data_IF_796025880208
#
_entry.id   IF_796025880208
#
_cell.length_a   1.000
_cell.length_b   1.000
_cell.length_c   1.000
_cell.angle_alpha   90.00
_cell.angle_beta   90.00
_cell.angle_gamma   90.00
#
_symmetry.space_group_name_H-M   'P 1'
#
loop_
_entity.id
_entity.type
_entity.pdbx_description
1 polymer ?
#
# COMPACT_ATOMS: atom_id res chain seq x y z
N UNK A 1 37.22 -26.45 -8.16
CA UNK A 1 35.95 -26.00 -7.39
C UNK A 1 36.15 -24.94 -8.38
N UNK A 2 36.67 -23.67 -9.44
CA UNK A 2 36.48 -22.55 -9.45
C UNK A 2 35.33 -22.27 -10.94
N UNK A 3 35.26 -23.60 -12.03
CA UNK A 3 33.85 -23.20 -12.63
C UNK A 3 32.33 -23.57 -11.91
N UNK A 4 32.10 -23.91 -11.13
CA UNK A 4 30.74 -24.36 -10.45
C UNK A 4 30.11 -22.61 -9.94
N UNK A 5 31.12 -21.94 -9.41
CA UNK A 5 30.95 -20.43 -9.34
C UNK A 5 30.44 -19.79 -10.31
N UNK A 6 31.18 -19.90 -11.37
CA UNK A 6 31.05 -19.41 -12.37
C UNK A 6 29.92 -19.62 -13.14
N UNK A 7 29.22 -20.59 -13.19
CA UNK A 7 27.76 -20.67 -13.68
C UNK A 7 26.89 -20.46 -13.00
N UNK A 8 27.08 -20.76 -11.35
CA UNK A 8 26.24 -19.87 -10.54
C UNK A 8 26.24 -18.36 -10.30
N UNK A 9 27.18 -17.59 -10.46
CA UNK A 9 27.00 -16.40 -11.09
C UNK A 9 26.20 -15.94 -12.04
N UNK A 10 26.58 -16.93 -13.22
CA UNK A 10 25.86 -16.51 -14.44
C UNK A 10 24.12 -16.66 -14.62
N UNK A 11 24.03 -18.07 -14.41
CA UNK A 11 22.37 -18.24 -13.92
C UNK A 11 21.81 -16.76 -12.56
N UNK A 12 22.22 -16.76 -11.72
CA UNK A 12 21.57 -16.15 -11.16
C UNK A 12 21.30 -14.43 -11.76
N UNK A 13 22.50 -13.74 -12.91
CA UNK A 13 22.55 -12.96 -13.77
C UNK A 13 21.36 -12.95 -14.72
N UNK A 14 21.08 -14.24 -14.66
CA UNK A 14 20.04 -14.53 -16.11
C UNK A 14 18.75 -14.26 -15.45
N UNK A 15 18.47 -14.54 -14.45
CA UNK A 15 17.10 -14.68 -13.59
C UNK A 15 16.95 -12.93 -12.75
N UNK A 16 17.70 -12.55 -12.97
CA UNK A 16 17.46 -10.65 -12.70
C UNK A 16 17.30 -9.73 -14.25
N UNK A 17 17.64 -10.36 -15.27
CA UNK A 17 17.57 -9.80 -16.62
C UNK A 17 15.55 -9.81 -17.04
N UNK A 18 15.59 -11.62 -16.51
CA UNK A 18 14.33 -12.19 -17.27
C UNK A 18 13.08 -11.25 -16.30
N UNK A 19 13.25 -10.79 -14.76
CA UNK A 19 12.37 -9.83 -14.44
C UNK A 19 12.56 -8.78 -15.23
N UNK A 20 13.75 -7.74 -15.09
CA UNK A 20 13.86 -6.61 -16.08
C UNK A 20 13.00 -6.58 -17.37
N UNK A 21 13.71 -7.63 -18.28
CA UNK A 21 12.71 -7.89 -19.43
C UNK A 21 10.88 -7.93 -19.20
N UNK A 22 10.78 -8.36 -18.33
CA UNK A 22 9.03 -8.71 -18.24
C UNK A 22 8.25 -7.83 -17.41
N UNK A 23 9.12 -6.64 -16.78
CA UNK A 23 8.55 -5.64 -16.22
C UNK A 23 7.87 -4.87 -17.06
N UNK A 24 8.04 -4.56 -17.95
CA UNK A 24 7.16 -3.43 -18.87
C UNK A 24 5.80 -4.64 -19.28
N UNK A 25 5.83 -5.84 -19.17
CA UNK A 25 4.80 -6.61 -20.17
C UNK A 25 3.22 -6.44 -19.34
N UNK A 26 1.75 -6.45 -19.90
CA UNK A 26 0.59 -6.17 -19.26
C UNK A 26 0.46 -7.44 -18.19
N UNK A 27 -0.48 -7.78 -17.01
CA UNK A 27 -1.06 -8.17 -16.15
C UNK A 27 -1.02 -9.92 -17.14
N UNK A 28 -1.56 -9.79 -18.35
CA UNK A 28 -2.47 -10.52 -18.98
C UNK A 28 -1.39 -11.54 -19.81
N UNK A 29 -0.21 -10.86 -20.58
CA UNK A 29 1.24 -10.97 -20.63
C UNK A 29 1.87 -12.46 -19.68
N UNK A 30 1.82 -11.34 -18.88
CA UNK A 30 2.76 -12.03 -17.64
C UNK A 30 2.16 -13.58 -16.85
N UNK A 31 0.47 -13.66 -17.10
CA UNK A 31 -0.15 -14.44 -16.89
C UNK A 31 0.11 -16.12 -17.96
N UNK A 32 0.12 -15.51 -19.20
CA UNK A 32 0.37 -16.13 -20.39
C UNK A 32 1.99 -16.50 -20.45
N UNK A 33 2.97 -16.02 -19.74
CA UNK A 33 4.16 -16.58 -19.70
C UNK A 33 4.55 -17.68 -19.13
N UNK A 34 5.30 -18.81 -20.05
CA UNK A 34 5.60 -20.03 -19.65
C UNK A 34 6.75 -20.24 -19.24
N UNK A 35 8.16 -19.40 -20.07
CA UNK A 35 9.09 -19.22 -20.06
C UNK A 35 9.97 -18.78 -18.95
N UNK A 36 9.15 -18.28 -18.35
CA UNK A 36 9.98 -17.16 -17.48
C UNK A 36 8.81 -17.35 -16.01
N UNK A 37 8.03 -18.65 -16.04
CA UNK A 37 6.80 -18.35 -14.92
C UNK A 37 7.35 -17.90 -13.57
N UNK A 38 8.62 -18.57 -12.80
CA UNK A 38 8.83 -18.12 -11.86
C UNK A 38 9.11 -16.06 -11.86
N UNK A 39 9.43 -15.65 -12.60
CA UNK A 39 9.89 -14.02 -12.50
C UNK A 39 8.43 -13.30 -12.91
N UNK A 40 7.50 -14.16 -14.07
CA UNK A 40 6.39 -13.34 -14.63
C UNK A 40 5.34 -13.16 -12.74
N UNK A 41 5.19 -14.73 -11.97
CA UNK A 41 4.67 -14.93 -11.18
C UNK A 41 5.08 -13.88 -9.74
N UNK A 42 6.30 -14.04 -9.95
CA UNK A 42 6.98 -12.62 -8.85
C UNK A 42 6.75 -11.50 -9.45
N UNK A 43 6.36 -10.69 -10.75
CA UNK A 43 6.21 -9.46 -10.81
C UNK A 43 4.69 -8.79 -10.49
N UNK A 44 3.81 -10.24 -10.76
CA UNK A 44 2.67 -10.23 -10.45
C UNK A 44 2.33 -10.54 -9.37
N UNK A 45 2.66 -10.82 -8.14
CA UNK A 45 3.38 -10.51 -6.74
C UNK A 45 3.30 -9.39 -6.10
N UNK A 46 4.39 -8.34 -6.77
CA UNK A 46 5.11 -7.51 -6.63
C UNK A 46 3.69 -6.68 -6.73
N UNK A 47 3.19 -6.49 -8.14
CA UNK A 47 2.36 -5.84 -8.70
C UNK A 47 1.42 -5.86 -7.39
N UNK A 48 0.64 -6.79 -7.01
CA UNK A 48 -0.65 -7.12 -6.36
C UNK A 48 -0.39 -6.55 -4.63
N UNK A 49 1.60 -6.39 -4.68
CA UNK A 49 1.84 -5.76 -3.30
C UNK A 49 1.84 -4.51 -3.43
N UNK A 50 1.97 -3.68 -4.27
CA UNK A 50 1.93 -2.22 -4.39
C UNK A 50 -0.02 -1.74 -4.05
N UNK A 51 -0.67 -2.71 -4.47
CA UNK A 51 -2.10 -2.50 -4.54
C UNK A 51 -2.46 -2.77 -3.01
N UNK A 52 -1.98 -3.20 -2.11
CA UNK A 52 -2.02 -3.42 -1.29
C UNK A 52 -2.92 -4.55 -0.35
N UNK A 53 -2.87 -5.79 -1.73
CA UNK A 53 -3.32 -6.86 -1.84
C UNK A 53 -2.63 -7.74 -1.47
N UNK A 54 -2.40 -8.38 0.44
CA UNK A 54 -1.35 -9.27 0.86
C UNK A 54 -1.78 -10.63 0.14
N UNK A 55 -3.03 -11.23 -0.18
CA UNK A 55 -3.70 -12.58 -0.30
C UNK A 55 -3.54 -12.86 -2.02
N UNK A 56 -3.31 -11.98 -2.97
CA UNK A 56 -3.13 -12.03 -4.02
C UNK A 56 -1.37 -12.07 -4.30
N UNK A 57 -1.19 -11.43 -3.38
CA UNK A 57 0.39 -11.53 -3.32
C UNK A 57 1.10 -12.91 -3.12
N UNK A 58 0.39 -13.27 -1.78
CA UNK A 58 0.99 -14.49 -1.29
C UNK A 58 0.75 -15.37 -2.38
N UNK A 59 -0.60 -15.73 -2.42
CA UNK A 59 -0.53 -16.76 -3.90
C UNK A 59 0.21 -16.73 -5.21
N UNK A 60 0.62 -15.59 -5.55
CA UNK A 60 1.82 -15.46 -6.77
C UNK A 60 3.10 -15.57 -6.70
N UNK A 61 3.25 -14.96 -5.02
CA UNK A 61 4.85 -15.14 -4.52
C UNK A 61 5.17 -17.03 -4.26
N UNK A 62 4.12 -17.66 -3.76
CA UNK A 62 3.87 -19.30 -4.06
C UNK A 62 4.13 -19.69 -5.09
N UNK A 63 3.25 -19.25 -5.77
CA UNK A 63 3.24 -20.01 -7.28
C UNK A 63 4.54 -19.34 -7.94
N UNK A 64 5.43 -18.13 -7.61
CA UNK A 64 6.68 -18.14 -8.41
C UNK A 64 7.69 -18.97 -7.51
N UNK A 65 7.38 -19.04 -6.20
CA UNK A 65 8.53 -19.94 -5.40
C UNK A 65 8.44 -21.53 -5.75
N UNK A 66 7.39 -22.16 -6.33
CA UNK A 66 7.27 -23.09 -7.03
C UNK A 66 7.99 -24.01 -8.32
N UNK A 67 7.94 -22.73 -9.12
CA UNK A 67 8.65 -22.90 -10.25
C UNK A 67 9.72 -22.37 -10.24
N UNK A 68 10.53 -21.49 -9.13
CA UNK A 68 11.79 -21.39 -8.93
C UNK A 68 12.93 -22.37 -8.92
N UNK A 69 14.13 -22.04 -9.75
CA UNK A 69 15.36 -22.84 -9.13
C UNK A 69 15.71 -22.70 -8.17
N UNK A 70 16.52 -24.18 -7.38
CA UNK A 70 16.71 -23.70 -5.83
C UNK A 70 17.64 -22.33 -5.52
N UNK A 71 18.49 -22.03 -6.68
CA UNK A 71 19.49 -21.11 -6.51
C UNK A 71 18.93 -19.53 -6.00
N UNK A 72 17.31 -19.37 -7.36
CA UNK A 72 16.48 -18.39 -7.04
C UNK A 72 15.53 -18.08 -6.01
N UNK A 73 14.77 -18.97 -5.53
CA UNK A 73 14.10 -19.47 -4.17
C UNK A 73 14.95 -18.42 -3.03
N UNK A 74 16.25 -18.25 -2.61
CA UNK A 74 16.75 -17.67 -1.64
C UNK A 74 16.40 -15.80 -1.94
N UNK A 75 16.52 -15.34 -3.15
CA UNK A 75 16.49 -14.50 -3.56
C UNK A 75 14.63 -13.37 -3.73
N UNK A 76 14.31 -15.01 -4.36
CA UNK A 76 12.65 -14.58 -4.44
C UNK A 76 11.97 -15.05 -3.46
N UNK A 77 12.35 -15.75 -1.89
CA UNK A 77 11.88 -15.32 -0.76
C UNK A 77 12.15 -13.62 -0.06
N UNK A 78 13.52 -13.21 -0.21
CA UNK A 78 13.51 -12.41 0.32
C UNK A 78 12.77 -11.02 -0.74
N UNK A 79 12.59 -11.33 -1.58
CA UNK A 79 11.84 -10.09 -2.58
C UNK A 79 10.60 -10.41 -2.22
N UNK A 80 9.90 -11.90 -1.69
CA UNK A 80 8.33 -11.84 -1.15
C UNK A 80 8.35 -11.48 0.35
N UNK A 81 9.09 -11.27 1.31
CA UNK A 81 9.28 -11.00 2.72
C UNK A 81 8.93 -9.33 2.31
N UNK A 82 10.09 -8.62 1.38
CA UNK A 82 9.69 -7.69 1.61
C UNK A 82 8.35 -6.75 0.48
N UNK A 83 8.11 -7.76 -0.09
CA UNK A 83 6.88 -6.91 -0.72
C UNK A 83 5.40 -7.30 -0.37
N UNK A 84 5.66 -8.87 0.62
CA UNK A 84 4.62 -8.56 1.59
C UNK A 84 4.42 -8.07 2.85
N UNK A 85 5.72 -7.67 3.27
CA UNK A 85 5.40 -6.94 4.55
C UNK A 85 5.05 -5.38 3.65
N UNK A 86 5.42 -4.75 2.39
CA UNK A 86 4.77 -3.73 2.11
C UNK A 86 2.76 -3.72 2.10
N UNK A 87 2.54 -5.05 2.07
CA UNK A 87 1.15 -5.52 1.19
C UNK A 87 0.54 -5.33 2.69
N UNK A 88 0.90 -5.47 3.92
CA UNK A 88 0.34 -6.08 4.76
C UNK A 88 1.14 -4.40 5.74
N UNK A 89 1.11 -3.47 4.76
CA UNK A 89 1.07 -2.45 5.43
C UNK A 89 2.07 -2.38 7.03
N UNK A 90 3.35 -3.55 6.96
CA UNK A 90 4.13 -3.54 8.30
C UNK A 90 5.32 -3.18 7.97
N UNK A 91 5.52 -1.82 8.56
CA UNK A 91 6.67 -0.92 8.38
C UNK A 91 8.00 -1.11 8.89
N UNK A 92 7.86 -2.01 10.04
CA UNK A 92 8.84 -2.56 10.99
C UNK A 92 9.47 -3.59 10.22
N UNK A 93 8.98 -4.58 9.62
CA UNK A 93 9.21 -6.17 8.60
C UNK A 93 9.92 -5.38 7.16
N UNK A 94 9.01 -4.51 6.60
CA UNK A 94 9.65 -3.60 5.38
C UNK A 94 10.85 -3.35 5.30
N UNK A 95 11.27 -2.37 6.39
CA UNK A 95 12.58 -1.91 6.75
C UNK A 95 14.06 -2.98 6.73
N UNK A 96 13.14 -4.05 7.79
CA UNK A 96 14.50 -4.82 8.04
C UNK A 96 14.27 -6.09 6.67
N UNK A 97 13.10 -6.01 6.06
CA UNK A 97 13.48 -7.27 4.69
C UNK A 97 14.15 -5.81 3.57
N UNK A 98 14.10 -4.99 3.45
CA UNK A 98 15.29 -4.18 2.90
C UNK A 98 16.36 -4.01 3.24
N UNK A 99 16.42 -3.91 4.44
CA UNK A 99 18.12 -3.85 4.31
C UNK A 99 18.94 -5.18 4.14
N UNK A 100 18.03 -6.69 4.06
CA UNK A 100 18.80 -7.98 4.17
C UNK A 100 18.92 -7.80 2.22
N UNK A 101 17.68 -7.11 1.84
CA UNK A 101 17.80 -7.00 -0.14
C UNK A 101 19.33 -6.13 -0.50
N UNK A 102 19.32 -5.47 0.56
CA UNK A 102 20.71 -4.50 -0.40
C UNK A 102 20.51 -3.26 -0.73
N UNK A 103 18.91 -2.76 -1.24
CA UNK A 103 18.39 -1.85 -2.01
C UNK A 103 18.34 -0.65 -0.56
N UNK A 104 18.28 0.73 -1.52
CA UNK A 104 18.05 1.36 -0.16
C UNK A 104 17.00 1.95 0.32
N UNK A 105 16.70 1.96 2.10
CA UNK A 105 15.63 1.31 2.07
C UNK A 105 14.66 2.67 2.74
N UNK A 106 13.51 2.11 2.35
CA UNK A 106 12.39 3.43 2.64
C UNK A 106 13.00 4.52 3.63
N UNK A 107 12.14 5.86 3.15
CA UNK A 107 12.73 7.15 4.02
C UNK A 107 11.82 6.77 5.00
N UNK A 108 12.56 7.30 6.30
CA UNK A 108 11.95 7.32 7.38
C UNK A 108 10.14 8.12 7.68
N UNK A 109 9.84 9.21 6.76
CA UNK A 109 8.48 9.82 6.41
C UNK A 109 7.62 8.41 6.00
N UNK A 110 8.29 7.82 5.10
CA UNK A 110 7.53 6.72 3.87
C UNK A 110 7.26 5.70 5.24
N UNK A 111 7.94 5.33 5.95
CA UNK A 111 7.73 4.28 7.03
C UNK A 111 6.90 4.89 8.07
N UNK A 112 6.58 5.88 8.45
CA UNK A 112 6.15 6.77 8.91
C UNK A 112 4.69 6.65 8.67
N UNK A 113 4.47 6.79 7.76
CA UNK A 113 2.66 6.78 6.88
C UNK A 113 2.61 5.32 6.76
N UNK A 114 3.27 4.54 6.27
CA UNK A 114 3.18 2.88 6.16
C UNK A 114 2.47 2.76 7.38
N UNK A 115 3.36 3.46 9.00
CA UNK A 115 2.26 2.77 10.42
C UNK A 115 1.16 3.47 10.53
N UNK A 116 1.02 4.52 10.49
CA UNK A 116 -0.61 5.33 10.36
C UNK A 116 -1.09 4.43 9.25
N UNK A 117 -0.89 4.00 7.92
CA UNK A 117 -2.02 3.46 7.45
C UNK A 117 -2.16 2.26 7.69
N UNK A 118 -1.22 1.45 8.46
CA UNK A 118 -1.60 0.14 8.87
C UNK A 118 -2.65 0.11 10.18
N UNK A 119 -2.25 1.42 11.20
CA UNK A 119 -2.58 1.61 12.59
C UNK A 119 -3.98 2.06 12.11
N UNK A 120 -4.62 2.76 11.00
CA UNK A 120 -6.24 3.21 10.74
C UNK A 120 -6.79 2.29 10.03
N UNK A 121 -5.68 1.47 8.87
CA UNK A 121 -6.45 0.44 8.08
C UNK A 121 -6.08 -0.67 8.22
N UNK A 122 -5.86 -1.45 9.32
CA UNK A 122 -5.19 -2.94 9.83
C UNK A 122 -5.14 -3.90 8.61
N UNK A 123 -4.55 -4.48 7.94
CA UNK A 123 -4.58 -5.49 6.96
C UNK A 123 -5.64 -6.81 7.41
N UNK A 124 -5.81 -7.50 6.24
CA UNK A 124 -7.08 -8.73 6.50
C UNK A 124 -6.03 -10.21 6.97
N UNK A 125 -4.95 -9.31 7.36
CA UNK A 125 -3.86 -10.56 7.87
C UNK A 125 -4.06 -10.70 9.22
N UNK A 126 -3.99 -9.02 9.91
CA UNK A 126 -4.12 -8.83 11.31
C UNK A 126 -5.35 -9.47 12.34
N UNK A 127 -4.70 -9.72 13.67
CA UNK A 127 -5.23 -10.26 14.66
C UNK A 127 -6.65 -9.33 14.52
N UNK A 128 -7.67 -10.46 15.37
CA UNK A 128 -8.91 -9.78 15.69
C UNK A 128 -8.80 -8.32 16.41
N UNK A 129 -7.62 -8.57 17.40
CA UNK A 129 -7.50 -6.88 18.40
C UNK A 129 -7.16 -5.99 17.73
N UNK A 130 -6.38 -6.04 16.32
CA UNK A 130 -5.97 -4.80 15.40
C UNK A 130 -6.85 -4.83 14.36
N UNK A 131 -8.19 -4.86 14.19
CA UNK A 131 -8.93 -5.00 13.76
C UNK A 131 -9.91 -4.28 14.35
N UNK A 132 -10.33 -4.42 15.77
CA UNK A 132 -11.30 -3.89 16.64
C UNK A 132 -10.45 -2.56 16.90
N UNK A 133 -9.08 -2.50 17.39
CA UNK A 133 -8.33 -1.23 17.78
C UNK A 133 -8.86 0.05 16.05
N UNK A 134 -8.47 -0.68 15.14
CA UNK A 134 -8.81 0.22 14.28
C UNK A 134 -10.53 0.32 13.73
N UNK A 135 -11.05 -0.20 13.82
CA UNK A 135 -12.60 0.55 14.16
C UNK A 135 -12.66 1.07 15.02
N UNK A 136 -12.84 0.71 15.82
CA UNK A 136 -12.43 1.87 17.61
C UNK A 136 -11.94 3.01 17.23
N UNK A 137 -10.65 2.87 16.73
CA UNK A 137 -10.37 4.26 16.34
C UNK A 137 -10.95 5.50 15.56
N UNK A 138 -11.88 4.43 14.31
CA UNK A 138 -12.66 5.04 13.27
C UNK A 138 -13.37 5.68 13.72
N UNK A 139 -14.24 4.90 14.50
CA UNK A 139 -15.75 5.37 15.27
C UNK A 139 -15.05 6.49 15.97
N UNK A 140 -14.13 6.91 17.05
CA UNK A 140 -14.04 7.49 18.16
C UNK A 140 -13.62 9.09 17.09
N UNK A 141 -13.23 8.55 16.15
CA UNK A 141 -12.75 9.88 14.95
C UNK A 141 -14.15 10.41 14.61
N UNK A 142 -15.05 9.73 14.42
CA UNK A 142 -16.57 10.15 13.86
C UNK A 142 -17.23 10.92 14.65
N UNK A 143 -16.71 10.16 16.36
CA UNK A 143 -17.87 11.01 17.09
C UNK A 143 -16.92 12.11 17.37
N UNK A 144 -15.76 12.04 17.62
CA UNK A 144 -15.10 13.46 17.81
C UNK A 144 -15.10 13.96 16.65
N UNK A 145 -15.57 14.23 15.44
CA UNK A 145 -16.10 15.15 14.65
C UNK A 145 -17.23 15.55 14.50
N UNK A 146 -17.99 14.87 14.84
CA UNK A 146 -19.29 15.30 15.20
C UNK A 146 -19.30 16.08 16.81
N UNK A 147 -18.70 15.64 17.45
CA UNK A 147 -18.52 16.85 18.81
C UNK A 147 -17.75 18.14 18.34
N UNK A 148 -17.26 18.16 17.96
CA UNK A 148 -16.52 19.31 17.12
C UNK A 148 -17.18 20.24 16.25
N UNK A 149 -18.04 19.54 15.63
CA UNK A 149 -19.66 19.94 14.32
C UNK A 149 -20.37 20.55 15.46
N UNK A 150 -20.56 20.22 16.52
CA UNK A 150 -21.56 20.49 17.42
C UNK A 150 -21.23 21.59 18.51
N UNK A 151 -20.01 21.36 18.69
CA UNK A 151 -19.00 22.61 19.79
C UNK A 151 -19.28 24.21 18.87
N UNK A 152 -18.79 23.76 17.50
CA UNK A 152 -18.57 24.95 16.57
C UNK A 152 -19.40 25.61 16.57
N UNK A 153 -21.00 24.57 16.37
CA UNK A 153 -22.40 25.17 16.03
C UNK A 153 -22.73 25.95 17.31
N UNK A 154 -22.98 25.38 18.16
CA UNK A 154 -22.98 26.02 19.97
C UNK A 154 -22.29 27.22 19.65
N UNK A 155 -20.60 27.26 19.74
CA UNK A 155 -19.59 28.52 19.94
C UNK A 155 -20.95 29.60 18.94
N UNK A 156 -21.21 29.30 17.90
CA UNK A 156 -21.45 30.31 16.56
C UNK A 156 -22.86 30.76 17.39
N UNK A 157 -23.74 29.75 17.61
CA UNK A 157 -25.01 30.49 18.23
C UNK A 157 -25.12 31.05 19.88
N UNK A 158 -23.98 31.24 20.62
CA UNK A 158 -23.92 31.57 21.40
C UNK A 158 -24.24 33.41 21.79
N UNK A 159 -23.26 34.20 20.79
CA UNK A 159 -23.93 35.48 20.81
C UNK A 159 -24.92 35.56 19.98
N UNK A 160 -26.72 34.52 19.80
CA UNK A 160 -27.27 34.70 18.93
C UNK A 160 -28.37 34.45 20.66
N UNK A 161 -28.29 34.64 21.52
CA UNK A 161 -28.52 33.75 22.11
C UNK A 161 -28.79 32.60 22.52
N UNK A 162 -28.64 31.52 22.08
CA UNK A 162 -28.35 30.50 21.75
C UNK A 162 -29.57 30.18 20.64
N UNK A 163 -29.37 28.61 20.27
CA UNK A 163 -30.31 27.51 19.85
C UNK A 163 -30.89 26.77 20.35
N UNK A 164 -31.91 26.11 20.18
CA UNK A 164 -32.77 24.60 21.07
C UNK A 164 -31.49 23.63 20.44
N UNK A 165 -32.30 22.89 20.66
CA UNK A 165 -31.37 21.49 20.58
C UNK A 165 -31.75 21.16 18.81
N UNK A 166 -33.26 20.83 18.53
CA UNK A 166 -33.35 20.35 17.47
C UNK A 166 -32.81 21.08 16.55
N UNK A 167 -32.22 22.34 15.99
CA UNK A 167 -31.65 23.51 15.31
C UNK A 167 -30.23 22.88 15.34
N UNK A 168 -29.56 23.33 16.67
CA UNK A 168 -28.55 22.36 16.69
C UNK A 168 -27.74 21.28 16.31
N UNK A 169 -28.71 19.93 16.24
CA UNK A 169 -28.94 19.05 15.83
C UNK A 169 -28.54 18.70 14.22
N UNK A 170 -29.43 19.70 13.71
CA UNK A 170 -29.48 19.72 12.33
C UNK A 170 -28.24 20.48 11.17
N UNK A 171 -27.88 21.70 12.13
CA UNK A 171 -26.75 22.00 11.53
C UNK A 171 -25.30 21.88 11.52
N UNK A 172 -25.43 20.73 12.77
CA UNK A 172 -23.81 20.32 13.12
C UNK A 172 -24.04 18.67 12.17
N UNK A 173 -24.73 18.32 11.88
CA UNK A 173 -25.04 17.39 10.21
C UNK A 173 -25.00 18.24 9.22
N UNK A 174 -25.42 18.99 9.06
CA UNK A 174 -25.22 19.52 8.07
C UNK A 174 -23.66 20.45 7.85
N UNK A 175 -23.32 21.02 8.73
CA UNK A 175 -21.75 21.39 8.52
C UNK A 175 -20.91 19.97 8.44
N UNK A 176 -21.41 19.29 8.92
CA UNK A 176 -20.50 17.59 8.85
C UNK A 176 -20.52 17.53 7.09
N UNK A 177 -21.85 17.40 6.47
CA UNK A 177 -22.26 17.24 5.26
C UNK A 177 -21.05 17.95 4.16
N UNK A 178 -21.46 19.43 4.35
CA UNK A 178 -20.66 20.57 3.91
C UNK A 178 -19.17 20.17 4.02
N UNK A 179 -18.44 19.96 5.26
CA UNK A 179 -17.08 19.56 5.53
C UNK A 179 -16.81 18.38 4.74
N UNK A 180 -17.16 17.54 4.23
CA UNK A 180 -17.31 16.20 3.89
C UNK A 180 -17.25 16.31 2.30
N UNK A 181 -18.42 17.61 1.88
CA UNK A 181 -18.27 17.63 0.32
C UNK A 181 -17.05 18.54 -0.14
N UNK A 182 -16.36 19.51 0.99
CA UNK A 182 -15.47 19.79 0.64
C UNK A 182 -13.77 18.84 0.96
N UNK A 183 -14.05 18.01 1.70
CA UNK A 183 -12.80 17.10 1.61
C UNK A 183 -12.69 16.34 0.30
N UNK A 184 -14.33 16.00 -0.15
CA UNK A 184 -14.33 15.15 -0.65
C UNK A 184 -13.51 15.59 -2.50
N UNK A 185 -14.06 16.84 -2.73
CA UNK A 185 -13.86 17.80 -4.04
C UNK A 185 -12.47 17.90 -3.51
N UNK A 186 -11.74 18.80 -2.97
CA UNK A 186 -10.62 19.13 -2.89
C UNK A 186 -9.64 17.81 -2.73
N UNK A 187 -10.09 16.62 -2.18
CA UNK A 187 -9.27 15.27 -2.22
C UNK A 187 -9.33 14.73 -3.36
N UNK A 188 -10.17 14.56 -4.16
CA UNK A 188 -10.18 14.32 -5.44
C UNK A 188 -9.63 15.36 -6.62
N UNK A 189 -9.50 16.72 -6.11
CA UNK A 189 -8.94 17.63 -6.77
C UNK A 189 -7.13 17.06 -6.84
N UNK A 190 -6.65 16.80 -5.07
CA UNK A 190 -5.10 16.27 -5.53
C UNK A 190 -4.77 15.01 -5.81
N UNK A 191 -5.61 14.08 -5.71
CA UNK A 191 -5.94 12.74 -5.80
C UNK A 191 -5.81 12.75 -7.86
N UNK A 192 -6.35 13.87 -8.49
CA UNK A 192 -6.15 13.76 -10.19
C UNK A 192 -5.07 14.72 -10.35
N UNK A 193 -4.35 15.47 -9.98
CA UNK A 193 -2.94 16.47 -9.87
C UNK A 193 -1.85 15.45 -9.40
N UNK A 194 -1.96 13.93 -8.48
CA UNK A 194 -1.30 13.25 -8.19
C UNK A 194 -1.03 11.85 -9.49
N UNK A 195 -1.77 11.84 -10.32
CA UNK A 195 -2.16 10.76 -10.73
C UNK A 195 -1.76 11.12 -11.82
N UNK A 196 -2.27 12.52 -12.53
CA UNK A 196 -0.97 13.34 -13.96
C UNK A 196 0.54 13.30 -13.63
N UNK A 197 0.68 14.04 -12.35
CA UNK A 197 2.56 14.00 -12.09
C UNK A 197 2.85 12.26 -12.47
N UNK A 198 2.52 11.36 -11.80
CA UNK A 198 2.58 10.08 -12.22
C UNK A 198 2.75 8.96 -13.52
N UNK A 199 1.41 9.77 -14.43
CA UNK A 199 1.35 9.58 -16.04
C UNK A 199 2.42 9.89 -16.79
N UNK A 200 3.12 11.49 -16.12
CA UNK A 200 4.36 12.59 -16.57
C UNK A 200 5.67 11.67 -16.27
N UNK A 201 5.59 10.83 -15.66
CA UNK A 201 7.16 10.23 -14.75
C UNK A 201 6.62 8.61 -15.41
N UNK A 202 6.05 8.30 -16.27
CA UNK A 202 5.67 7.31 -17.02
C UNK A 202 6.16 7.37 -18.38
N UNK A 203 5.41 8.04 -19.24
CA UNK A 203 5.43 8.83 -20.27
C UNK A 203 7.73 9.17 -20.50
N UNK A 204 7.56 10.01 -19.12
CA UNK A 204 8.93 10.42 -19.47
C UNK A 204 10.43 9.41 -19.10
N UNK A 205 9.71 8.38 -18.48
CA UNK A 205 10.56 7.25 -18.49
C UNK A 205 10.59 5.70 -19.66
N UNK A 206 9.54 6.17 -20.37
CA UNK A 206 9.20 5.58 -21.94
C UNK A 206 9.94 6.22 -23.45
N UNK A 207 10.05 7.62 -23.05
CA UNK A 207 11.16 8.19 -23.42
C UNK A 207 12.81 7.66 -23.70
#
# INVERSE_FOLDING_TARGET
MPRQQRTMRIEQRGSLQAIQQLEGRSDEELEAETRYRAAAQAILGARAAERYDSKTARAHFQRALAAARPQERLQLRRMADASLALADRRAGDLKKATDRLGVEGPTTRQLRGLRVVGLLLPPASAGLLARVRGILLLCLLIVLACALAFGIVSLVALPFGGLSLDPRIFYSILLVLVALGVLIYTGRRRQRKAKAQRAEQIAARSQ
#
